data_IF_053661676651
#
_entry.id   IF_053661676651
#
_cell.length_a   1.000
_cell.length_b   1.000
_cell.length_c   1.000
_cell.angle_alpha   90.00
_cell.angle_beta   90.00
_cell.angle_gamma   90.00
#
_symmetry.space_group_name_H-M   'P 1'
#
loop_
_entity.id
_entity.type
_entity.pdbx_description
1 polymer ?
#
# COMPACT_ATOMS: atom_id res chain seq x y z
N UNK A 1 -14.30 5.76 -11.61
CA UNK A 1 -13.29 4.36 -11.93
C UNK A 1 -12.03 4.75 -10.91
N UNK A 2 -11.97 4.17 -10.02
CA UNK A 2 -10.81 3.99 -8.63
C UNK A 2 -10.08 2.90 -9.88
N UNK A 3 -8.53 3.40 -10.05
CA UNK A 3 -8.00 3.07 -10.81
C UNK A 3 -7.04 1.87 -9.77
N UNK A 4 -6.65 0.49 -10.86
CA UNK A 4 -5.68 -0.44 -9.70
C UNK A 4 -4.39 -0.10 -9.66
N UNK A 5 -3.79 1.22 -9.66
CA UNK A 5 -2.80 2.27 -9.71
C UNK A 5 -3.05 2.31 -7.79
N UNK A 6 -4.38 3.11 -8.01
CA UNK A 6 -4.84 3.84 -6.79
C UNK A 6 -5.45 3.20 -5.99
N UNK A 7 -6.08 2.32 -5.84
CA UNK A 7 -6.63 1.10 -4.94
C UNK A 7 -4.99 0.74 -4.53
N UNK A 8 -4.06 0.01 -5.17
CA UNK A 8 -2.98 -0.22 -4.42
C UNK A 8 -1.79 0.49 -3.58
N UNK A 9 -2.36 2.03 -4.26
CA UNK A 9 -1.99 3.15 -3.13
C UNK A 9 -1.85 3.08 -2.40
N UNK A 10 -3.10 3.41 -2.14
CA UNK A 10 -4.37 3.44 -1.04
C UNK A 10 -4.18 2.36 -0.16
N UNK A 11 -3.93 1.25 -0.53
CA UNK A 11 -3.48 -0.31 0.51
C UNK A 11 -2.20 0.22 1.35
N UNK A 12 -1.23 0.21 0.00
CA UNK A 12 -0.04 0.62 0.71
C UNK A 12 0.02 1.19 2.01
N UNK A 13 -0.74 2.58 1.71
CA UNK A 13 -0.54 3.82 2.62
C UNK A 13 -1.34 3.46 3.64
N UNK A 14 -2.59 2.64 4.06
CA UNK A 14 -3.29 2.31 4.92
C UNK A 14 -2.28 0.96 5.77
N UNK A 15 -1.56 0.40 4.83
CA UNK A 15 -0.83 -0.76 5.91
C UNK A 15 0.55 -0.32 6.31
N UNK A 16 1.04 0.96 5.87
CA UNK A 16 1.76 1.78 6.38
C UNK A 16 1.44 2.61 7.89
N UNK A 17 0.19 3.44 7.24
CA UNK A 17 -0.71 3.69 8.96
C UNK A 17 -1.05 2.71 10.20
N UNK A 18 -0.95 1.36 9.37
CA UNK A 18 -1.76 0.42 10.57
C UNK A 18 -0.40 -0.16 11.34
N UNK A 19 0.48 -0.33 10.26
CA UNK A 19 1.92 -0.51 11.08
C UNK A 19 2.98 0.14 11.81
N UNK A 20 2.18 2.39 11.64
CA UNK A 20 3.13 2.90 12.44
C UNK A 20 4.40 2.91 11.24
N UNK A 21 4.74 2.39 10.73
CA UNK A 21 5.93 2.56 9.37
C UNK A 21 5.95 3.43 8.36
N UNK A 22 7.20 4.06 7.61
CA UNK A 22 7.03 5.07 6.74
C UNK A 22 7.27 4.45 5.32
N UNK A 23 7.70 4.62 4.22
CA UNK A 23 8.65 4.12 3.14
C UNK A 23 9.75 3.58 2.85
N UNK A 24 10.83 3.95 3.67
CA UNK A 24 11.79 3.54 4.13
C UNK A 24 11.75 2.38 4.60
N UNK A 25 10.89 2.01 6.28
CA UNK A 25 10.58 0.68 7.06
C UNK A 25 10.30 -0.17 6.21
N UNK A 26 9.00 0.31 5.27
CA UNK A 26 8.43 -0.28 4.09
C UNK A 26 9.00 -1.68 2.91
N UNK A 27 10.38 -0.63 1.91
CA UNK A 27 11.19 -0.96 1.77
C UNK A 27 11.93 -2.03 2.31
N UNK A 28 12.36 -1.85 3.24
CA UNK A 28 13.16 -2.53 4.36
C UNK A 28 12.54 -4.23 4.75
N UNK A 29 11.12 -4.22 4.89
CA UNK A 29 10.25 -5.44 5.25
C UNK A 29 10.66 -5.90 3.53
N UNK A 30 10.03 -5.51 3.03
CA UNK A 30 9.95 -5.87 1.35
C UNK A 30 11.38 -6.61 0.48
N UNK A 31 12.52 -5.91 1.07
CA UNK A 31 13.63 -6.06 0.44
C UNK A 31 13.95 -5.17 -0.66
N UNK A 32 13.11 -3.96 -1.09
CA UNK A 32 13.50 -3.33 -1.85
C UNK A 32 13.82 -2.21 -1.82
N UNK A 33 14.42 -1.02 -2.97
CA UNK A 33 14.98 -0.09 -2.84
C UNK A 33 14.04 1.05 -2.70
N UNK A 34 14.15 2.15 -1.60
CA UNK A 34 13.08 3.21 -1.07
C UNK A 34 12.73 4.01 -2.36
N UNK A 35 13.47 4.46 -3.24
CA UNK A 35 13.24 5.24 -4.24
C UNK A 35 12.56 4.87 -5.04
N UNK A 36 12.37 3.18 -5.46
CA UNK A 36 11.43 2.77 -6.35
C UNK A 36 10.06 2.28 -5.86
N UNK A 37 10.12 2.03 -4.38
CA UNK A 37 8.87 2.06 -3.69
C UNK A 37 8.12 3.61 -3.71
N UNK A 38 8.91 4.47 -2.94
CA UNK A 38 8.25 5.64 -3.09
C UNK A 38 7.42 5.79 -4.74
N UNK A 39 8.41 5.82 -5.23
CA UNK A 39 7.87 5.89 -6.91
C UNK A 39 6.60 5.33 -7.62
N UNK A 40 6.04 4.53 -6.53
CA UNK A 40 5.28 3.41 -6.64
C UNK A 40 3.82 3.56 -5.37
N UNK A 41 4.28 4.26 -4.17
CA UNK A 41 3.22 4.32 -2.71
C UNK A 41 3.13 5.71 -2.69
N UNK A 42 4.32 6.09 -2.63
CA UNK A 42 4.61 7.80 -1.99
C UNK A 42 3.48 8.38 -2.68
N UNK A 43 3.55 9.93 -2.21
CA UNK A 43 2.46 11.11 -1.86
C UNK A 43 1.92 11.41 -3.87
N UNK A 44 3.25 11.04 -4.60
CA UNK A 44 2.95 11.71 -5.74
C UNK A 44 3.57 10.13 -6.76
N UNK A 45 2.64 9.11 -6.53
CA UNK A 45 3.34 7.77 -7.23
C UNK A 45 3.38 8.12 -9.11
N UNK A 46 4.69 7.79 -9.48
CA UNK A 46 5.31 8.40 -10.95
C UNK A 46 4.67 6.34 -12.01
N UNK A 47 4.63 5.54 -10.67
CA UNK A 47 4.66 3.93 -10.84
C UNK A 47 3.42 3.03 -10.13
N UNK A 48 3.23 2.14 -11.47
CA UNK A 48 2.34 1.41 -10.58
C UNK A 48 3.00 0.09 -9.38
N UNK A 49 2.49 -0.46 -8.75
CA UNK A 49 3.00 -1.49 -7.63
C UNK A 49 2.44 -2.61 -9.04
N UNK A 50 3.63 -3.48 -9.11
CA UNK A 50 3.32 -4.60 -10.14
C UNK A 50 2.62 -5.69 -9.31
N UNK A 51 1.95 -6.94 -10.11
CA UNK A 51 1.20 -7.77 -9.63
C UNK A 51 2.19 -8.68 -8.34
N UNK A 52 3.22 -9.07 -8.71
CA UNK A 52 4.16 -9.46 -8.09
C UNK A 52 4.62 -9.13 -6.57
N UNK A 53 4.87 -7.27 -6.57
CA UNK A 53 4.88 -6.66 -5.48
C UNK A 53 3.77 -6.56 -4.56
N UNK A 54 2.64 -7.08 -5.45
CA UNK A 54 1.12 -6.56 -4.64
C UNK A 54 1.02 -7.78 -3.56
N UNK A 55 1.51 -8.85 -4.48
CA UNK A 55 1.67 -10.54 -3.74
C UNK A 55 2.33 -10.35 -2.70
N UNK A 56 3.24 -9.79 -2.64
CA UNK A 56 5.11 -9.76 -1.99
C UNK A 56 4.32 -9.28 -0.50
N UNK A 57 3.55 -7.47 -0.78
CA UNK A 57 3.09 -7.20 0.20
C UNK A 57 1.97 -7.81 0.80
N UNK A 58 1.13 -8.63 0.35
CA UNK A 58 0.13 -9.55 0.98
C UNK A 58 0.33 -10.26 1.73
N UNK A 59 1.92 -11.18 1.47
CA UNK A 59 2.46 -12.03 2.09
C UNK A 59 3.33 -11.45 3.29
N UNK A 60 3.92 -10.40 3.16
CA UNK A 60 4.90 -9.82 3.75
C UNK A 60 3.86 -9.25 5.16
N UNK A 61 2.88 -8.85 5.12
CA UNK A 61 1.81 -8.23 6.00
C UNK A 61 1.05 -8.82 6.54
N UNK A 62 1.11 -10.32 5.96
CA UNK A 62 -0.10 -11.60 6.38
C UNK A 62 -1.51 -11.40 6.12
N UNK A 63 -1.78 -10.52 4.81
CA UNK A 63 -3.25 -10.14 4.35
C UNK A 63 -3.25 -11.40 3.59
N UNK A 64 -4.41 -10.99 3.13
CA UNK A 64 -5.26 -12.18 2.09
C UNK A 64 -4.71 -12.02 1.23
N UNK A 65 -4.80 -13.12 0.06
CA UNK A 65 -4.87 -12.96 -1.57
C UNK A 65 -5.52 -11.68 -2.25
N UNK A 66 -4.79 -10.86 -3.05
CA UNK A 66 -6.34 -10.20 -3.71
C UNK A 66 -6.50 -8.62 -2.88
N UNK A 67 -5.99 -8.83 -1.51
CA UNK A 67 -6.14 -7.46 -0.97
C UNK A 67 -5.55 -6.18 -1.45
N UNK A 68 -4.69 -5.44 -2.13
CA UNK A 68 -4.33 -5.03 -2.46
C UNK A 68 -4.79 -4.14 -3.59
N UNK A 69 -5.95 -5.14 -4.01
CA UNK A 69 -6.97 -4.93 -5.83
C UNK A 69 -7.72 -4.64 -5.17
N UNK A 70 -8.25 -4.79 -4.11
CA UNK A 70 -9.39 -4.22 -3.68
C UNK A 70 -9.85 -3.06 -2.74
N UNK A 71 -10.67 -2.23 -3.12
CA UNK A 71 -10.92 -1.69 -1.96
C UNK A 71 -11.70 -2.32 -0.74
N UNK A 72 -10.91 -2.73 0.67
CA UNK A 72 -11.94 -3.18 1.70
C UNK A 72 -12.77 -2.18 1.90
N UNK A 73 -14.62 -2.50 1.74
CA UNK A 73 -15.67 -1.78 2.70
C UNK A 73 -15.28 -2.14 4.06
N UNK A 74 -14.49 -1.55 4.29
CA UNK A 74 -13.68 -1.92 6.03
C UNK A 74 -13.42 -0.74 6.26
N UNK A 75 -15.28 0.62 6.34
CA UNK A 75 -15.17 1.18 7.37
C UNK A 75 -14.10 2.25 7.38
N UNK A 76 -13.47 3.33 6.43
CA UNK A 76 -13.50 4.50 6.61
C UNK A 76 -14.75 5.05 7.06
N UNK A 77 -14.93 5.38 8.32
CA UNK A 77 -15.66 6.44 8.89
C UNK A 77 -15.01 7.20 9.84
N UNK A 78 -14.07 8.31 8.98
CA UNK A 78 -13.18 9.30 9.03
C UNK A 78 -14.08 10.12 8.83
N UNK A 79 -14.56 10.44 10.39
CA UNK A 79 -14.77 11.79 11.35
C UNK A 79 -13.73 11.30 12.77
N UNK A 80 -12.09 11.77 12.56
CA UNK A 80 -11.29 12.41 13.44
C UNK A 80 -10.68 13.55 13.54
N UNK A 81 -12.19 14.22 13.46
CA UNK A 81 -12.30 15.76 13.89
C UNK A 81 -13.54 16.35 13.83
N UNK A 82 -13.90 15.26 15.32
CA UNK A 82 -14.88 16.11 15.96
C UNK A 82 -14.66 16.57 17.50
#
# INVERSE_FOLDING_TARGET
>A
MTTKKLIRQQQAQLLMRENAIDVLELAACLGLDEDKLEAMVGESPSRQLTDALARLIEQTFSKPIGWMDNVEDGGISFDLFG
#
